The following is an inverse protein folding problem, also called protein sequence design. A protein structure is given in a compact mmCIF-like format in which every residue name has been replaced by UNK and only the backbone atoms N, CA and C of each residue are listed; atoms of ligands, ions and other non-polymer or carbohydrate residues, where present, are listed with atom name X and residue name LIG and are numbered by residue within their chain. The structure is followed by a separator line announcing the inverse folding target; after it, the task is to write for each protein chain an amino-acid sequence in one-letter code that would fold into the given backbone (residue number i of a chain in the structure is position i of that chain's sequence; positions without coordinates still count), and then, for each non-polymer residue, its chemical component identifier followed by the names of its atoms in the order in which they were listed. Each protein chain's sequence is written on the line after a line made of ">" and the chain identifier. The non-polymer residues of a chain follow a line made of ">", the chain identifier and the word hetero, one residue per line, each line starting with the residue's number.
data_IF_536476306686
#
_entry.id   IF_536476306686
#
_cell.length_a   1.000
_cell.length_b   1.000
_cell.length_c   1.000
_cell.angle_alpha   90.00
_cell.angle_beta   90.00
_cell.angle_gamma   90.00
#
_symmetry.space_group_name_H-M   'P 1'
#
loop_
_entity.id
_entity.type
_entity.pdbx_description
1 polymer ?
#
# COMPACT_ATOMS: atom_id res chain seq x y z
N UNK A 1 7.62 13.00 21.72
CA UNK A 1 6.27 12.71 21.85
C UNK A 1 5.10 12.39 21.12
N UNK A 2 4.48 11.64 20.90
CA UNK A 2 3.42 10.84 19.95
C UNK A 2 2.21 11.96 20.18
N UNK A 3 1.32 13.21 19.32
CA UNK A 3 0.21 13.61 19.65
C UNK A 3 -0.65 13.23 18.45
N UNK A 4 -1.54 12.36 19.45
CA UNK A 4 -3.02 12.07 19.09
C UNK A 4 -3.83 13.08 19.00
N UNK A 5 -4.04 13.33 17.44
CA UNK A 5 -5.30 14.18 17.58
C UNK A 5 -6.64 13.90 17.37
N UNK A 6 -7.27 13.44 18.51
CA UNK A 6 -8.87 12.68 18.30
C UNK A 6 -9.34 14.57 17.67
N UNK A 7 -10.02 14.23 16.45
CA UNK A 7 -11.11 15.25 16.08
C UNK A 7 -12.52 14.29 15.96
N UNK A 8 -13.79 14.59 16.55
CA UNK A 8 -14.36 13.76 16.49
C UNK A 8 -14.71 12.12 15.61
N UNK A 9 -13.69 12.61 14.50
CA UNK A 9 -14.48 11.54 13.27
C UNK A 9 -12.99 10.23 12.77
N UNK A 10 -12.09 10.70 13.11
CA UNK A 10 -10.20 10.92 12.36
C UNK A 10 -9.23 10.57 13.33
N UNK A 11 -8.79 9.05 13.27
CA UNK A 11 -7.71 8.85 13.90
C UNK A 11 -6.28 8.89 13.24
N UNK A 12 -5.61 10.28 13.56
CA UNK A 12 -4.47 10.76 12.71
C UNK A 12 -3.68 10.32 13.54
N UNK A 13 -2.28 9.63 13.30
CA UNK A 13 -1.15 9.95 13.85
C UNK A 13 0.05 10.68 13.13
N UNK A 14 0.64 11.17 13.70
CA UNK A 14 1.87 12.21 12.86
C UNK A 14 3.07 12.04 13.70
N UNK A 15 4.01 11.34 13.06
CA UNK A 15 5.15 11.26 13.33
C UNK A 15 6.43 12.57 12.40
N UNK A 16 7.21 13.27 12.93
CA UNK A 16 7.66 14.23 12.63
C UNK A 16 9.28 13.97 11.99
N UNK A 17 9.28 14.51 10.59
CA UNK A 17 10.32 13.98 10.05
C UNK A 17 10.93 15.14 8.99
N UNK A 18 12.05 15.11 8.57
CA UNK A 18 12.20 16.14 6.88
C UNK A 18 11.71 15.60 5.61
N UNK A 19 11.58 14.63 5.66
CA UNK A 19 10.90 13.52 4.56
C UNK A 19 9.59 12.91 5.16
N UNK A 20 8.49 12.40 4.65
CA UNK A 20 7.37 11.87 5.57
C UNK A 20 7.07 10.53 4.59
N UNK A 21 6.56 9.36 4.89
CA UNK A 21 5.83 8.63 4.13
C UNK A 21 4.52 8.69 4.67
N UNK A 22 3.40 8.56 3.67
CA UNK A 22 1.97 8.73 4.02
C UNK A 22 1.99 6.93 3.84
N UNK A 23 0.91 7.00 5.32
CA UNK A 23 0.68 5.67 5.07
C UNK A 23 -0.88 5.18 5.73
N UNK A 24 -1.71 4.10 5.44
CA UNK A 24 -3.00 4.00 5.24
C UNK A 24 -3.04 2.22 6.29
N UNK A 25 -3.51 2.55 7.58
CA UNK A 25 -3.58 1.22 8.29
C UNK A 25 -5.50 0.77 8.72
N UNK A 26 -5.64 -0.88 8.76
CA UNK A 26 -7.19 -0.75 8.78
C UNK A 26 -7.32 -1.07 10.33
N UNK A 27 -7.23 0.59 11.23
CA UNK A 27 -6.97 0.39 12.41
C UNK A 27 -8.59 0.17 13.27
N UNK A 28 -9.75 0.60 12.35
CA UNK A 28 -10.74 -0.41 12.71
C UNK A 28 -11.47 -0.83 11.46
N UNK A 29 -12.51 -2.22 11.82
CA UNK A 29 -12.94 -2.40 10.87
C UNK A 29 -13.88 -1.80 10.08
N UNK A 30 -14.56 -2.26 8.75
CA UNK A 30 -15.45 -1.32 8.38
C UNK A 30 -17.11 -1.19 9.13
N UNK A 31 -17.29 -0.14 8.76
CA UNK A 31 -18.45 -0.08 9.44
C UNK A 31 -18.90 1.43 9.23
N UNK A 32 -20.02 2.39 9.68
CA UNK A 32 -20.44 3.56 9.69
C UNK A 32 -20.18 4.14 11.02
N UNK A 33 -19.60 4.96 11.38
CA UNK A 33 -18.48 5.35 10.43
C UNK A 33 -17.05 4.59 10.12
N UNK A 34 -16.88 4.10 11.06
CA UNK A 34 -16.10 2.55 11.08
C UNK A 34 -16.44 1.79 12.45
N UNK A 35 -15.91 0.27 12.34
CA UNK A 35 -16.54 -0.48 12.98
C UNK A 35 -15.24 -0.06 14.72
N UNK A 36 -15.15 -1.74 14.84
CA UNK A 36 -14.00 -1.86 16.33
C UNK A 36 -12.77 -2.36 15.79
N UNK A 37 -12.13 -1.47 17.13
CA UNK A 37 -10.82 -1.32 16.37
C UNK A 37 -9.99 -2.75 16.18
N UNK A 38 -8.99 -2.86 15.29
CA UNK A 38 -8.38 -3.97 15.27
C UNK A 38 -7.12 -3.96 15.43
N UNK A 39 -6.48 -4.81 16.38
CA UNK A 39 -5.53 -4.91 17.42
C UNK A 39 -4.04 -5.75 16.34
N UNK A 40 -4.67 -6.73 16.02
CA UNK A 40 -3.55 -7.11 15.35
C UNK A 40 -3.44 -6.77 13.79
N UNK A 41 -4.29 -6.30 13.14
CA UNK A 41 -4.10 -6.01 11.76
C UNK A 41 -3.94 -4.48 11.66
N UNK A 42 -4.52 -3.59 12.40
CA UNK A 42 -4.27 -2.67 12.43
C UNK A 42 -3.05 -1.69 13.09
N UNK A 43 -3.51 -1.80 14.78
CA UNK A 43 -2.79 -1.20 15.65
C UNK A 43 -1.20 -2.09 15.38
N UNK A 44 -0.82 -3.38 15.43
CA UNK A 44 0.54 -3.98 15.68
C UNK A 44 0.97 -3.49 14.24
N UNK A 45 0.88 -3.42 12.89
CA UNK A 45 1.47 -3.02 11.49
C UNK A 45 2.10 -1.61 11.96
N UNK A 46 1.16 -0.27 12.61
CA UNK A 46 1.19 0.71 13.00
C UNK A 46 2.18 1.00 13.63
N UNK A 47 2.08 0.10 15.23
CA UNK A 47 3.50 0.44 15.96
C UNK A 47 4.95 -0.19 14.99
N UNK A 48 4.61 -1.48 14.40
CA UNK A 48 6.16 -2.12 13.99
C UNK A 48 6.45 -1.01 12.86
N UNK A 49 6.00 0.00 12.31
CA UNK A 49 5.96 0.92 11.49
C UNK A 49 6.89 2.21 12.11
N UNK A 50 6.18 2.67 13.20
CA UNK A 50 7.04 3.49 14.07
C UNK A 50 7.64 3.07 14.60
N UNK A 51 8.50 1.41 15.11
CA UNK A 51 9.36 0.87 15.66
C UNK A 51 10.39 1.21 14.56
N UNK A 52 10.03 1.11 13.83
CA UNK A 52 10.98 0.82 12.05
C UNK A 52 11.56 2.35 11.87
N UNK A 53 10.33 3.56 12.16
CA UNK A 53 10.77 4.96 11.97
C UNK A 53 12.28 5.30 12.97
N UNK A 54 12.17 4.73 14.17
CA UNK A 54 13.00 5.01 15.17
C UNK A 54 14.19 4.23 14.90
N UNK A 55 14.06 2.83 14.58
CA UNK A 55 15.35 1.93 14.10
C UNK A 55 16.38 3.12 12.56
N UNK A 56 15.71 3.36 11.90
CA UNK A 56 16.10 4.24 10.76
C UNK A 56 16.62 5.26 11.42
N UNK A 57 16.22 5.74 11.71
CA UNK A 57 15.91 7.44 11.93
C UNK A 57 17.43 7.48 13.33
N UNK A 58 17.87 6.18 13.93
CA UNK A 58 18.96 6.19 14.68
C UNK A 58 19.91 6.03 14.21
N UNK A 59 20.00 5.02 12.77
CA UNK A 59 20.85 4.68 11.75
C UNK A 59 21.63 5.52 11.27
N UNK A 60 22.74 6.19 11.30
CA UNK A 60 23.95 7.05 10.51
C UNK A 60 23.85 6.50 9.19
N UNK A 61 23.63 5.35 8.44
CA UNK A 61 24.43 4.79 7.38
C UNK A 61 22.86 4.91 6.21
N UNK A 62 21.29 4.76 6.85
CA UNK A 62 20.57 4.44 5.72
C UNK A 62 20.32 5.50 5.25
N UNK A 63 19.92 6.69 5.70
CA UNK A 63 19.39 8.60 5.39
C UNK A 63 20.11 9.28 6.52
N UNK A 64 21.80 9.03 6.31
CA UNK A 64 22.42 10.37 7.34
C UNK A 64 22.13 11.72 7.02
N UNK A 65 21.85 12.46 8.33
CA UNK A 65 21.64 13.51 8.65
C UNK A 65 19.80 13.62 8.19
N UNK A 66 19.31 12.87 7.22
CA UNK A 66 17.50 12.84 7.08
C UNK A 66 16.78 12.31 8.03
N UNK A 67 15.77 12.88 8.13
CA UNK A 67 14.56 11.85 9.55
C UNK A 67 13.87 11.94 8.82
N UNK A 68 13.39 10.42 8.55
CA UNK A 68 12.28 10.14 8.32
C UNK A 68 10.68 9.78 9.38
N UNK A 69 9.65 10.54 8.71
CA UNK A 69 8.70 10.71 9.63
C UNK A 69 7.41 10.20 8.94
N UNK A 70 6.18 9.89 9.47
CA UNK A 70 4.82 8.99 8.87
C UNK A 70 3.86 10.06 8.75
N UNK A 71 2.78 10.07 8.06
CA UNK A 71 1.63 10.96 8.36
C UNK A 71 0.82 9.48 7.70
N UNK A 72 0.32 8.84 9.32
CA UNK A 72 -0.79 7.49 9.05
C UNK A 72 -1.97 8.07 9.10
N UNK A 73 -3.23 7.47 8.50
CA UNK A 73 -4.45 7.51 8.40
C UNK A 73 -5.07 6.46 8.67
N UNK A 74 -6.19 5.89 9.33
CA UNK A 74 -7.04 4.83 9.16
C UNK A 74 -7.97 4.28 7.90
N UNK A 75 -7.72 3.46 7.85
CA UNK A 75 -8.55 3.19 6.18
C UNK A 75 -10.06 2.71 6.49
N UNK A 76 -10.38 2.27 7.83
CA UNK A 76 -11.45 1.63 8.78
C UNK A 76 -11.81 0.46 7.08
N UNK A 77 -10.83 -0.04 6.97
CA UNK A 77 -10.78 -1.24 6.11
C UNK A 77 -12.04 -0.90 4.97
N UNK A 78 -12.11 0.37 4.24
CA UNK A 78 -12.92 0.23 3.62
C UNK A 78 -12.13 1.34 2.55
N UNK A 79 -12.80 0.75 1.54
CA UNK A 79 -11.94 1.70 -0.46
C UNK A 79 -12.46 3.25 -0.25
N UNK A 80 -13.53 3.27 -0.37
CA UNK A 80 -14.07 5.08 -0.18
C UNK A 80 -13.86 5.96 0.96
N UNK A 81 -13.65 5.24 2.03
CA UNK A 81 -12.75 5.50 3.13
C UNK A 81 -11.64 6.21 3.05
N UNK A 82 -10.72 4.66 2.33
CA UNK A 82 -9.02 5.17 2.71
C UNK A 82 -8.91 6.33 1.47
N UNK A 83 -10.13 6.10 0.42
CA UNK A 83 -10.12 6.73 -0.57
C UNK A 83 -9.69 8.54 -0.22
N UNK A 84 -10.37 8.71 0.35
CA UNK A 84 -10.85 10.34 0.92
C UNK A 84 -9.73 10.63 2.09
N UNK A 85 -8.90 9.67 2.81
CA UNK A 85 -8.26 10.09 3.87
C UNK A 85 -6.71 10.05 2.69
N UNK A 86 -6.06 9.28 1.66
CA UNK A 86 -5.67 9.51 0.92
C UNK A 86 -5.47 10.70 0.05
N UNK A 87 -6.63 11.20 -0.32
CA UNK A 87 -5.96 12.81 -0.83
C UNK A 87 -5.24 13.98 -0.08
N UNK A 88 -5.76 14.34 0.48
CA UNK A 88 -4.32 14.97 1.71
C UNK A 88 -3.34 14.41 1.41
N UNK A 89 -2.91 13.75 1.75
CA UNK A 89 -1.69 12.76 1.80
C UNK A 89 -1.12 13.26 0.52
N UNK A 90 -1.76 13.18 -1.17
CA UNK A 90 -1.01 13.39 -1.91
C UNK A 90 -1.25 14.77 -2.92
N UNK A 91 -1.91 15.53 -1.56
CA UNK A 91 -1.59 16.92 -2.30
C UNK A 91 -0.75 17.86 -3.10
N UNK A 92 1.04 17.05 -2.02
CA UNK A 92 2.02 17.43 -2.72
C UNK A 92 2.37 17.27 -3.60
N UNK A 93 1.94 16.18 -4.26
CA UNK A 93 2.13 15.61 -5.63
C UNK A 93 1.27 16.17 -6.72
N UNK A 94 -0.23 16.41 -6.31
CA UNK A 94 -0.92 17.22 -7.14
C UNK A 94 -0.50 18.25 -7.09
N UNK A 95 0.00 19.61 -6.53
CA UNK A 95 0.41 20.68 -6.30
C UNK A 95 1.91 20.33 -7.23
N UNK A 96 2.74 19.36 -7.44
CA UNK A 96 3.84 19.57 -8.00
C UNK A 96 3.62 19.22 -9.49
N UNK A 97 2.57 18.51 -9.41
CA UNK A 97 1.69 17.88 -11.12
C UNK A 97 1.45 19.37 -11.58
N UNK A 98 0.45 19.94 -11.23
CA UNK A 98 -0.20 21.18 -11.94
C UNK A 98 0.31 22.19 -12.19
N UNK A 99 1.83 22.35 -11.55
CA UNK A 99 2.94 23.53 -11.62
C UNK A 99 2.28 24.64 -10.94
N UNK A 100 1.61 24.39 -10.14
CA UNK A 100 0.87 25.56 -9.12
C UNK A 100 2.32 26.37 -8.49
N UNK A 101 2.56 27.50 -8.99
CA UNK A 101 3.48 28.40 -8.63
C UNK A 101 3.68 28.34 -6.49
N UNK A 102 4.10 27.57 -6.30
CA UNK A 102 4.03 28.12 -4.37
C UNK A 102 4.70 29.42 -4.34
N UNK A 103 4.34 30.11 -4.17
CA UNK A 103 5.12 31.93 -4.52
C UNK A 103 6.23 32.07 -3.61
N UNK A 104 7.44 32.53 -4.65
CA UNK A 104 8.79 32.47 -4.58
C UNK A 104 8.95 32.79 -3.46
N UNK A 105 8.17 33.54 -2.70
CA UNK A 105 8.99 34.63 -1.75
C UNK A 105 9.24 33.34 0.00
N UNK A 106 8.72 32.16 -0.31
CA UNK A 106 8.96 31.72 1.03
C UNK A 106 10.37 30.69 0.45
N UNK A 107 11.02 30.69 -0.58
CA UNK A 107 12.27 30.13 -0.95
C UNK A 107 13.55 30.68 -0.27
N UNK A 108 13.83 30.84 0.92
CA UNK A 108 14.93 31.65 1.34
C UNK A 108 15.49 30.75 2.24
N UNK A 109 15.34 29.23 2.75
CA UNK A 109 15.86 28.47 3.38
C UNK A 109 16.26 27.43 2.52
N UNK A 110 16.88 27.41 1.61
CA UNK A 110 17.27 25.69 1.07
C UNK A 110 19.07 25.51 1.37
N UNK A 111 19.05 24.40 2.26
CA UNK A 111 20.21 23.71 2.47
C UNK A 111 20.79 22.94 1.04
N UNK A 112 22.25 23.60 0.83
CA UNK A 112 23.01 23.00 -0.40
C UNK A 112 23.75 21.75 0.04
N UNK A 113 23.44 20.42 -0.16
CA UNK A 113 24.07 19.27 0.53
C UNK A 113 25.32 19.14 -0.67
N UNK A 114 26.25 19.20 -0.60
CA UNK A 114 27.39 18.76 -1.47
C UNK A 114 27.35 17.04 -1.35
N UNK A 115 26.48 16.08 -2.31
CA UNK A 115 27.64 14.74 -1.89
C UNK A 115 28.64 14.58 -2.57
N UNK A 116 29.39 13.84 -1.31
CA UNK A 116 31.01 13.39 -2.24
C UNK A 116 30.52 12.20 -2.80
N UNK A 117 30.66 12.00 -3.70
CA UNK A 117 30.31 11.05 -4.65
C UNK A 117 32.09 10.78 -5.43
N UNK A 118 32.27 9.17 -5.01
CA UNK A 118 33.41 9.18 -5.72
C UNK A 118 33.80 9.08 -6.99
N UNK A 119 34.97 9.70 -7.35
CA UNK A 119 35.10 9.74 -8.87
C UNK A 119 34.55 8.75 -10.16
N UNK A 120 33.73 8.88 -10.87
CA UNK A 120 33.52 8.02 -12.10
C UNK A 120 34.16 7.97 -12.86
N UNK A 121 34.85 7.08 -13.57
CA UNK A 121 35.68 6.90 -14.55
C UNK A 121 35.48 8.06 -15.93
N UNK A 122 34.86 8.79 -16.06
CA UNK A 122 34.41 9.79 -16.93
C UNK A 122 33.53 10.59 -16.64
N UNK A 123 34.91 11.99 -16.22
CA UNK A 123 34.64 13.04 -15.65
C UNK A 123 33.72 14.43 -15.82
N UNK A 124 32.44 13.96 -15.88
CA UNK A 124 31.22 14.72 -15.83
C UNK A 124 30.87 15.17 -14.39
N UNK A 125 30.89 15.95 -14.16
CA UNK A 125 30.58 16.44 -12.47
C UNK A 125 28.98 17.10 -12.57
N UNK A 126 28.29 16.19 -13.10
CA UNK A 126 26.92 16.95 -13.12
C UNK A 126 26.57 16.73 -11.59
N UNK A 127 26.31 18.56 -10.97
CA UNK A 127 26.17 19.06 -9.68
C UNK A 127 24.56 18.82 -9.25
N UNK A 128 24.46 17.49 -9.09
CA UNK A 128 22.43 17.16 -8.69
C UNK A 128 22.30 17.95 -7.64
N UNK A 129 22.12 19.08 -7.41
CA UNK A 129 21.62 19.65 -6.49
C UNK A 129 20.28 19.76 -5.59
N UNK A 130 20.29 18.98 -4.59
CA UNK A 130 18.98 18.54 -4.24
C UNK A 130 18.95 19.54 -2.99
N UNK A 131 17.67 20.67 -3.66
CA UNK A 131 17.53 21.26 -2.27
C UNK A 131 16.46 20.97 -1.76
N UNK A 132 16.53 20.84 -0.42
CA UNK A 132 15.49 20.42 0.86
C UNK A 132 15.16 21.62 1.91
N UNK A 133 14.23 21.91 1.83
CA UNK A 133 13.83 23.30 2.61
C UNK A 133 13.95 22.62 3.86
N UNK A 134 14.49 23.92 4.69
CA UNK A 134 14.63 23.84 6.12
C UNK A 134 13.29 24.82 6.47
N UNK A 135 12.18 24.41 7.14
CA UNK A 135 11.08 24.18 8.14
C UNK A 135 9.48 24.26 7.69
N UNK A 136 9.22 24.10 9.26
CA UNK A 136 7.79 23.57 8.85
C UNK A 136 6.21 24.37 8.16
N UNK A 137 6.80 25.76 7.52
CA UNK A 137 6.02 26.24 6.62
C UNK A 137 6.40 25.56 5.61
N UNK A 138 6.01 24.66 4.69
CA UNK A 138 5.51 23.98 3.16
C UNK A 138 4.40 24.79 2.46
N UNK A 139 4.10 25.26 1.92
CA UNK A 139 2.42 26.21 1.79
C UNK A 139 2.29 24.90 0.42
N UNK A 140 2.51 24.12 0.36
CA UNK A 140 2.55 23.09 -0.41
C UNK A 140 1.92 21.31 -0.09
N UNK A 141 1.52 21.32 1.03
CA UNK A 141 1.66 20.02 1.74
C UNK A 141 2.81 19.37 1.93
N UNK A 142 2.65 18.54 2.78
CA UNK A 142 3.68 17.40 3.75
C UNK A 142 4.32 16.94 2.47
N UNK A 143 6.02 16.67 2.94
CA UNK A 143 6.58 16.22 1.82
C UNK A 143 6.76 14.68 2.11
N UNK A 144 5.45 14.40 1.10
CA UNK A 144 5.14 13.22 0.86
C UNK A 144 6.18 12.42 0.14
N UNK A 145 6.78 10.85 -0.01
CA UNK A 145 7.24 11.10 -1.18
C UNK A 145 6.93 9.23 -1.38
N UNK A 146 6.29 8.77 -0.39
CA UNK A 146 5.47 7.04 -1.01
C UNK A 146 4.59 7.16 -0.08
N UNK A 147 3.58 5.95 -0.35
CA UNK A 147 2.53 5.40 0.08
C UNK A 147 2.49 3.94 1.07
N UNK A 148 2.71 3.78 2.39
CA UNK A 148 2.72 2.27 3.04
C UNK A 148 1.06 1.81 3.25
N UNK A 149 0.85 0.24 2.89
CA UNK A 149 -0.10 -0.09 2.60
C UNK A 149 -1.03 -0.07 1.89
N UNK A 150 -2.31 0.55 1.68
CA UNK A 150 -2.74 -0.80 3.38
C UNK A 150 -2.55 -2.23 2.56
N UNK A 151 -3.72 -2.69 3.62
CA UNK A 151 -3.25 -4.58 4.05
C UNK A 151 -4.40 -5.29 2.81
N UNK A 152 -5.60 -4.55 2.78
CA UNK A 152 -6.40 -5.35 2.07
C UNK A 152 -6.39 -5.37 0.52
N UNK A 153 -6.87 -5.79 -0.03
CA UNK A 153 -6.36 -5.94 -1.58
C UNK A 153 -7.42 -4.89 -2.23
N UNK A 154 -9.07 -4.83 -1.83
CA UNK A 154 -9.91 -3.36 -2.66
C UNK A 154 -10.00 -2.15 -2.15
N UNK A 155 -9.12 -1.71 -0.70
CA UNK A 155 -8.42 -0.71 -0.55
C UNK A 155 -6.90 -0.28 -1.55
N UNK A 156 -6.27 -1.52 -1.41
CA UNK A 156 -4.85 -1.39 -1.94
C UNK A 156 -5.26 -0.99 -4.03
N UNK A 157 -6.00 -1.79 -4.23
CA UNK A 157 -6.39 -1.53 -5.95
C UNK A 157 -6.72 0.29 -5.72
N UNK A 158 -7.35 0.61 -5.17
CA UNK A 158 -8.09 2.17 -5.04
C UNK A 158 -6.49 2.96 -5.05
N UNK A 159 -5.91 2.63 -4.19
CA UNK A 159 -4.82 3.60 -4.14
C UNK A 159 -3.82 3.38 -4.88
N UNK A 160 -3.33 2.39 -5.56
CA UNK A 160 -2.54 2.13 -6.42
C UNK A 160 -3.23 2.58 -7.67
N UNK A 161 -4.76 2.70 -8.13
CA UNK A 161 -5.31 3.69 -9.57
C UNK A 161 -4.75 4.77 -9.28
N UNK A 162 -4.56 5.40 -7.88
CA UNK A 162 -4.63 6.96 -7.31
C UNK A 162 -2.88 7.17 -7.43
N UNK A 163 -2.17 6.55 -7.02
CA UNK A 163 -0.80 5.99 -7.24
C UNK A 163 -0.87 6.03 -8.62
N UNK A 164 -0.95 5.88 -9.74
CA UNK A 164 -0.29 5.56 -11.22
C UNK A 164 -0.75 6.86 -11.65
N UNK A 165 -2.01 7.54 -11.43
CA UNK A 165 -2.48 9.28 -11.52
C UNK A 165 -1.04 9.98 -11.26
N UNK A 166 -0.80 10.42 -10.03
CA UNK A 166 -0.01 10.89 -9.32
C UNK A 166 1.34 10.37 -9.51
N UNK A 167 1.98 8.99 -10.04
CA UNK A 167 3.20 8.49 -9.94
C UNK A 167 3.67 8.60 -8.86
N UNK A 168 3.30 8.28 -8.02
CA UNK A 168 3.29 7.95 -6.39
C UNK A 168 3.22 6.53 -5.93
N UNK A 169 4.78 6.27 -5.44
CA UNK A 169 5.24 5.05 -5.47
C UNK A 169 4.46 4.25 -3.62
N UNK A 170 3.96 3.39 -3.72
CA UNK A 170 2.96 2.58 -3.22
C UNK A 170 3.66 1.22 -2.67
N UNK A 171 4.12 0.82 -1.35
CA UNK A 171 4.27 -0.44 -0.97
C UNK A 171 3.03 -1.11 -0.02
N UNK A 172 2.79 -2.24 -0.22
CA UNK A 172 1.75 -3.01 0.52
C UNK A 172 2.44 -4.24 1.09
N UNK A 173 1.77 -4.16 2.70
CA UNK A 173 2.72 -4.84 3.29
C UNK A 173 2.29 -6.46 3.30
N UNK A 174 1.08 -6.31 2.80
CA UNK A 174 -0.13 -8.34 3.03
C UNK A 174 -0.88 -7.90 1.81
N UNK A 175 -1.11 -7.17 0.69
CA UNK A 175 -1.80 -7.28 -0.61
C UNK A 175 -1.21 -7.83 -1.68
N UNK A 176 -1.59 -9.25 -1.67
CA UNK A 176 -1.37 -10.76 -2.27
C UNK A 176 -1.99 -10.94 -3.53
N UNK A 177 -3.28 -10.15 -4.05
CA UNK A 177 -4.11 -10.59 -4.86
C UNK A 177 -3.39 -10.59 -6.46
N UNK A 178 -3.20 -11.79 -7.24
CA UNK A 178 -3.17 -11.63 -8.22
C UNK A 178 -2.79 -10.36 -9.40
N UNK A 179 -4.13 -9.74 -9.18
CA UNK A 179 -4.41 -8.44 -10.07
C UNK A 179 -3.46 -7.20 -9.55
N UNK A 180 -2.89 -7.25 -8.84
CA UNK A 180 -1.73 -6.03 -8.43
C UNK A 180 -0.23 -7.05 -8.77
N UNK A 181 -0.37 -7.74 -9.52
CA UNK A 181 0.92 -8.25 -10.32
C UNK A 181 0.74 -7.71 -11.84
N UNK A 182 -0.08 -6.93 -12.09
CA UNK A 182 0.00 -6.21 -13.51
C UNK A 182 0.45 -4.63 -13.00
N UNK A 183 1.82 -4.91 -13.53
CA UNK A 183 2.68 -3.59 -13.82
C UNK A 183 2.82 -3.02 -14.73
N UNK A 184 1.44 -3.13 -15.82
CA UNK A 184 0.91 -2.05 -16.79
C UNK A 184 -0.16 -1.22 -16.71
N UNK A 185 -1.07 -1.83 -15.36
CA UNK A 185 -2.34 -1.35 -14.41
C UNK A 185 -1.73 -1.32 -13.56
N UNK A 186 -0.33 -0.98 -12.78
CA UNK A 186 0.03 -0.74 -11.48
C UNK A 186 0.89 -0.92 -11.40
N UNK A 187 2.29 0.75 -12.55
CA UNK A 187 3.39 0.75 -12.62
C UNK A 187 4.20 1.30 -11.15
N UNK A 188 3.25 2.30 -10.28
CA UNK A 188 3.96 2.19 -9.16
C UNK A 188 3.54 1.65 -7.95
N UNK A 189 2.80 0.20 -8.34
CA UNK A 189 2.96 -0.31 -6.93
C UNK A 189 3.68 -1.51 -6.82
N UNK A 190 4.19 -1.55 -5.56
CA UNK A 190 5.17 -2.52 -4.92
C UNK A 190 4.61 -3.48 -3.85
N UNK A 191 5.15 -4.63 -3.29
CA UNK A 191 4.54 -5.38 -1.78
C UNK A 191 5.84 -6.06 -1.60
N UNK A 192 5.98 -6.42 -0.07
CA UNK A 192 6.78 -7.30 0.44
C UNK A 192 6.28 -8.64 0.63
N UNK A 193 5.19 -8.84 0.02
CA UNK A 193 4.75 -10.58 0.10
C UNK A 193 4.74 -10.81 -0.98
N UNK A 194 4.62 -12.21 -1.27
CA UNK A 194 4.56 -12.81 -2.71
C UNK A 194 3.20 -12.70 -3.49
N UNK A 195 2.80 -13.04 -4.44
CA UNK A 195 1.92 -12.85 -5.69
C UNK A 195 0.57 -14.30 -4.80
N UNK A 196 -0.28 -14.28 -4.82
CA UNK A 196 -1.69 -15.75 -4.34
C UNK A 196 -1.42 -16.26 -5.66
N UNK A 197 -0.73 -15.81 -6.78
CA UNK A 197 -0.73 -16.85 -7.84
C UNK A 197 0.20 -17.99 -7.41
N UNK A 198 1.66 -17.99 -6.69
CA UNK A 198 2.23 -18.78 -6.35
C UNK A 198 1.28 -19.79 -4.86
N UNK A 199 0.49 -19.40 -4.37
CA UNK A 199 -0.29 -20.11 -3.76
C UNK A 199 -1.56 -20.94 -4.66
N UNK A 200 -1.78 -20.38 -5.35
CA UNK A 200 -2.99 -21.22 -6.18
C UNK A 200 -2.00 -22.35 -6.97
N UNK A 201 -0.95 -21.71 -7.37
CA UNK A 201 -0.27 -23.33 -8.16
C UNK A 201 0.15 -24.28 -7.13
N UNK A 202 0.61 -23.51 -5.96
CA UNK A 202 0.71 -24.75 -4.42
C UNK A 202 -0.74 -25.65 -4.40
N UNK A 203 -1.75 -25.32 -4.28
CA UNK A 203 -2.57 -25.95 -4.42
C UNK A 203 -3.28 -26.69 -4.99
N UNK A 204 -2.98 -26.15 -6.80
CA UNK A 204 -3.55 -27.10 -7.84
C UNK A 204 -2.51 -28.60 -7.63
N UNK A 205 -0.90 -28.00 -7.50
CA UNK A 205 -0.14 -29.02 -7.38
C UNK A 205 -0.35 -30.28 -6.07
N UNK A 206 -0.66 -29.34 -5.28
CA UNK A 206 -1.07 -30.44 -4.00
C UNK A 206 -2.79 -31.41 -4.65
N UNK A 207 -3.40 -30.55 -5.20
CA UNK A 207 -4.90 -31.49 -5.33
C UNK A 207 -4.16 -32.55 -6.57
N UNK A 208 -3.43 -32.25 -7.64
CA UNK A 208 -3.03 -33.52 -8.36
C UNK A 208 -2.31 -34.32 -7.88
N UNK A 209 -0.71 -34.15 -7.17
CA UNK A 209 -0.11 -35.05 -6.28
C UNK A 209 -1.25 -36.21 -5.12
N UNK A 210 -2.10 -35.29 -4.85
CA UNK A 210 -3.07 -37.01 -4.41
C UNK A 210 -4.23 -37.55 -4.97
N UNK A 211 -4.20 -37.18 -5.81
CA UNK A 211 -4.67 -37.86 -6.74
C UNK A 211 -6.43 -37.06 -7.39
N UNK A 212 -6.60 -35.85 -6.41
CA UNK A 212 -7.94 -35.38 -6.33
C UNK A 212 -8.52 -34.85 -7.85
N UNK A 213 -9.38 -35.36 -7.96
CA UNK A 213 -10.53 -34.85 -9.46
C UNK A 213 -11.75 -34.35 -9.52
N UNK A 214 -11.99 -34.02 -8.42
CA UNK A 214 -13.13 -33.02 -8.16
C UNK A 214 -13.42 -32.24 -6.82
N UNK A 215 -13.75 -31.11 -7.44
CA UNK A 215 -13.46 -29.74 -6.38
C UNK A 215 -14.42 -29.07 -6.27
N UNK A 216 -15.11 -28.54 -5.38
CA UNK A 216 -15.66 -27.56 -4.86
C UNK A 216 -14.67 -25.98 -4.18
N UNK A 217 -14.76 -24.83 -4.57
CA UNK A 217 -14.14 -23.75 -4.18
C UNK A 217 -14.80 -22.84 -3.33
N UNK A 218 -15.16 -22.39 -1.99
CA UNK A 218 -15.68 -21.04 -1.49
C UNK A 218 -15.10 -20.06 -0.84
N UNK A 219 -15.14 -19.34 -1.60
CA UNK A 219 -14.48 -17.67 -2.22
C UNK A 219 -15.10 -16.76 -0.75
N UNK A 220 -14.76 -15.51 -0.48
CA UNK A 220 -15.23 -14.19 -0.32
C UNK A 220 -15.78 -13.93 -1.25
N UNK A 221 -17.14 -13.21 -1.40
CA UNK A 221 -17.77 -12.27 -2.03
C UNK A 221 -16.71 -11.04 -1.92
N UNK A 222 -15.73 -11.02 -2.49
CA UNK A 222 -14.97 -9.89 -2.67
C UNK A 222 -13.85 -9.60 -3.40
N UNK A 223 -13.06 -8.33 -3.92
CA UNK A 223 -12.66 -8.60 -4.95
C UNK A 223 -10.75 -9.45 -4.69
N UNK A 224 -10.73 -9.88 -3.74
CA UNK A 224 -9.33 -10.94 -2.87
C UNK A 224 -9.90 -12.36 -3.31
N UNK A 225 -11.23 -12.57 -3.19
CA UNK A 225 -11.56 -14.02 -3.26
C UNK A 225 -12.07 -14.05 -4.56
N UNK A 226 -12.61 -13.67 -5.22
CA UNK A 226 -12.86 -13.46 -6.80
C UNK A 226 -11.32 -13.79 -7.76
N UNK A 227 -10.61 -13.22 -7.49
CA UNK A 227 -9.46 -13.11 -8.10
C UNK A 227 -8.77 -14.58 -7.44
N UNK A 228 -8.69 -14.84 -6.36
CA UNK A 228 -8.31 -16.48 -5.43
C UNK A 228 -8.51 -17.19 -6.39
N UNK A 229 -9.99 -17.05 -6.42
CA UNK A 229 -11.15 -18.76 -7.55
C UNK A 229 -10.47 -18.57 -9.31
N UNK A 230 -10.21 -16.94 -9.43
CA UNK A 230 -10.14 -17.38 -11.18
C UNK A 230 -8.67 -17.68 -11.10
N UNK A 231 -7.44 -17.32 -10.16
CA UNK A 231 -6.35 -18.06 -10.47
C UNK A 231 -6.65 -19.41 -10.65
N UNK A 232 -6.76 -19.95 -9.35
CA UNK A 232 -7.26 -21.37 -9.54
C UNK A 232 -7.62 -21.95 -10.36
N UNK A 233 -8.47 -21.38 -11.13
CA UNK A 233 -9.77 -21.33 -12.03
C UNK A 233 -8.47 -21.56 -13.56
N UNK A 234 -7.78 -20.51 -13.79
CA UNK A 234 -7.09 -20.59 -14.81
C UNK A 234 -6.29 -21.49 -15.13
N UNK A 235 -5.33 -22.12 -14.03
CA UNK A 235 -3.87 -22.94 -13.93
C UNK A 235 -5.15 -24.16 -14.06
N UNK A 236 -6.07 -24.70 -13.57
CA UNK A 236 -6.52 -25.72 -14.24
C UNK A 236 -7.31 -25.91 -15.66
N UNK A 237 -7.65 -24.94 -16.23
CA UNK A 237 -8.09 -24.83 -17.45
C UNK A 237 -6.91 -25.03 -18.30
N UNK A 238 -5.91 -24.16 -18.17
CA UNK A 238 -4.54 -24.23 -19.08
C UNK A 238 -3.81 -25.44 -18.85
N UNK A 239 -3.83 -26.10 -18.03
CA UNK A 239 -3.25 -27.59 -17.96
C UNK A 239 -4.06 -28.71 -18.75
N UNK A 240 -4.15 -29.14 -19.54
CA UNK A 240 -5.19 -30.19 -20.50
C UNK A 240 -4.18 -31.09 -19.31
N UNK A 241 -3.27 -31.32 -18.85
CA UNK A 241 -2.83 -32.94 -18.21
C UNK A 241 -3.90 -33.14 -17.06
N UNK A 242 -3.89 -31.81 -16.48
CA UNK A 242 -4.35 -31.95 -15.13
C UNK A 242 -6.03 -32.35 -15.40
N UNK A 243 -6.39 -33.64 -14.26
CA UNK A 243 -7.97 -34.55 -14.77
C UNK A 243 -8.78 -33.83 -13.43
N UNK A 244 -8.80 -32.50 -13.32
CA UNK A 244 -9.40 -31.75 -11.85
C UNK A 244 -10.64 -31.03 -12.96
N UNK A 245 -11.71 -31.37 -12.19
CA UNK A 245 -13.11 -31.04 -12.68
C UNK A 245 -13.61 -30.10 -11.85
N UNK A 246 -13.25 -28.63 -11.74
CA UNK A 246 -14.26 -27.42 -10.75
C UNK A 246 -15.47 -27.90 -10.78
N UNK A 247 -16.23 -27.92 -9.76
CA UNK A 247 -17.74 -27.44 -9.37
C UNK A 247 -18.16 -26.26 -9.23
N UNK A 248 -19.51 -26.02 -9.33
CA UNK A 248 -19.84 -24.25 -9.36
C UNK A 248 -19.37 -23.84 -7.80
N UNK A 249 -18.75 -22.79 -8.11
CA UNK A 249 -18.45 -22.04 -6.60
C UNK A 249 -19.08 -21.68 -5.72
N UNK A 250 -18.91 -21.56 -4.45
CA UNK A 250 -20.29 -20.91 -3.47
C UNK A 250 -19.22 -20.02 -3.22
N UNK A 251 -20.17 -18.47 -2.88
CA UNK A 251 -19.51 -17.34 -2.34
C UNK A 251 -20.45 -17.39 -1.14
N UNK A 252 -19.20 -16.59 -0.17
CA UNK A 252 -19.67 -16.09 1.68
C UNK A 252 -19.95 -14.62 1.11
N UNK A 253 -20.73 -14.22 1.40
CA UNK A 253 -21.13 -12.58 1.66
C UNK A 253 -21.41 -12.39 3.54
N UNK A 254 -21.10 -11.84 4.34
CA UNK A 254 -21.59 -10.93 5.71
C UNK A 254 -21.92 -12.73 6.61
N UNK A 255 -20.94 -13.60 6.19
CA UNK A 255 -21.18 -15.11 6.98
C UNK A 255 -22.57 -16.08 6.14
N UNK A 256 -23.04 -15.52 5.19
CA UNK A 256 -24.22 -16.31 4.49
C UNK A 256 -23.49 -16.49 3.44
N UNK A 257 -24.05 -17.79 2.94
CA UNK A 257 -23.62 -18.57 1.92
C UNK A 257 -24.68 -18.21 0.80
N UNK A 258 -23.63 -17.52 -0.75
CA UNK A 258 -24.43 -17.25 -1.63
C UNK A 258 -24.32 -18.58 -2.58
N UNK A 259 -25.26 -18.91 -3.08
CA UNK A 259 -25.00 -20.57 -3.96
C UNK A 259 -26.49 -21.50 -3.89
N UNK A 260 -26.71 -22.35 -4.71
CA UNK A 260 -27.72 -23.02 -4.51
C UNK A 260 -27.20 -24.43 -4.05
N UNK A 261 -26.83 -24.63 -3.17
CA UNK A 261 -26.53 -26.11 -2.34
C UNK A 261 -27.31 -26.93 -2.94
N UNK A 262 -28.34 -27.22 -3.91
CA UNK A 262 -29.19 -28.48 -4.38
C UNK A 262 -28.91 -28.33 -5.80
N UNK A 263 -28.04 -28.91 -6.17
CA UNK A 263 -28.28 -29.06 -8.10
C UNK A 263 -27.76 -30.74 -8.54
#
# INVERSE_FOLDING_TARGET
>A
SHQLKDNDDDIFLEYPGDVKLGALFPIHKSGEPCGAIQKEDGIQPLEAMIFTLDEINANEIILPGISLGVSAFDSCDNPIHATEKAVPLLKGFITRKVNLTCNANDASSYVTRKRRHGSDMFGNQENMITKIPKNEDWPCGDNIVGLIGPQTTSVTVQLANLGRVFRVPQVSYLATSTRLSDTKEFPYFFRTVPSDYHQANAIVELLNNYGVNYVSIVYSDSEYGETGFDSIKNIIDQDKDLNICLREPITIYNNHFKGNFYN
#
